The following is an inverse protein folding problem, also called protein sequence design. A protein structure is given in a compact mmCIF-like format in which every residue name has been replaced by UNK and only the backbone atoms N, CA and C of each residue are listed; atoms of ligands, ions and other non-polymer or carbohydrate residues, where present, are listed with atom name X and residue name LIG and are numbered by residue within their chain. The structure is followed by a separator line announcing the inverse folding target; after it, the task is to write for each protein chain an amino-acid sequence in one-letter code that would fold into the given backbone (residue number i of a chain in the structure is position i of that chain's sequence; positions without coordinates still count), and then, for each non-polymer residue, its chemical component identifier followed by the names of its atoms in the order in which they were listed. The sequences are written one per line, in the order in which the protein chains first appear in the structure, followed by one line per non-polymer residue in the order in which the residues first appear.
data_IF_271543743449
#
_entry.id   IF_271543743449
#
_cell.length_a   1.000
_cell.length_b   1.000
_cell.length_c   1.000
_cell.angle_alpha   90.00
_cell.angle_beta   90.00
_cell.angle_gamma   90.00
#
_symmetry.space_group_name_H-M   'P 1'
#
loop_
_entity.id
_entity.type
_entity.pdbx_description
1 polymer ?
#
# COMPACT_ATOMS: atom_id res chain seq x y z
N UNK A 1 -47.54 -4.46 24.83
CA UNK A 1 -47.59 -3.79 23.54
C UNK A 1 -46.64 -3.03 22.76
N UNK A 2 -45.61 -3.63 21.99
CA UNK A 2 -45.29 -3.52 20.51
C UNK A 2 -45.06 -1.99 20.20
N UNK A 3 -43.99 -2.23 19.45
CA UNK A 3 -43.44 -2.56 18.60
C UNK A 3 -43.99 -2.14 17.26
N UNK A 4 -43.39 -1.49 16.36
CA UNK A 4 -43.52 -1.44 14.67
C UNK A 4 -42.79 -0.39 14.32
N UNK A 5 -41.76 -0.61 13.45
CA UNK A 5 -40.66 0.25 12.93
C UNK A 5 -41.52 0.49 11.50
N UNK A 6 -40.65 1.74 11.10
CA UNK A 6 -41.49 2.33 9.57
C UNK A 6 -39.71 3.08 9.23
N UNK A 7 -39.43 2.84 8.42
CA UNK A 7 -38.11 3.29 7.61
C UNK A 7 -38.45 4.85 6.96
N UNK A 8 -37.17 5.08 7.14
CA UNK A 8 -37.04 6.70 6.05
C UNK A 8 -36.15 6.29 5.20
N UNK A 9 -36.43 6.43 3.91
CA UNK A 9 -35.66 6.13 3.03
C UNK A 9 -34.53 6.68 3.11
N UNK A 10 -32.83 5.93 2.69
CA UNK A 10 -32.14 6.35 2.05
C UNK A 10 -32.16 6.55 0.76
N UNK A 11 -32.36 7.54 0.03
CA UNK A 11 -31.81 8.26 -1.25
C UNK A 11 -30.85 7.80 -1.76
N UNK A 12 -31.17 6.74 -2.65
CA UNK A 12 -29.84 6.01 -3.54
C UNK A 12 -29.38 7.50 -4.46
N UNK A 13 -28.46 8.45 -3.73
CA UNK A 13 -27.94 9.35 -4.77
C UNK A 13 -27.25 8.69 -5.68
N UNK A 14 -27.51 8.25 -7.23
CA UNK A 14 -26.82 7.52 -8.33
C UNK A 14 -25.57 8.94 -8.29
N UNK A 15 -24.18 8.29 -7.81
CA UNK A 15 -23.12 8.88 -8.31
C UNK A 15 -22.05 8.96 -9.79
N UNK A 16 -23.47 9.27 -10.66
CA UNK A 16 -22.48 9.36 -11.93
C UNK A 16 -21.77 10.32 -12.19
N UNK A 17 -20.86 11.00 -11.64
CA UNK A 17 -20.04 11.31 -11.65
C UNK A 17 -18.48 10.62 -11.77
N UNK A 18 -17.57 9.99 -12.45
CA UNK A 18 -16.45 9.23 -12.66
C UNK A 18 -15.83 10.10 -11.83
N UNK A 19 -15.09 9.57 -10.47
CA UNK A 19 -13.70 10.09 -9.99
C UNK A 19 -12.67 10.26 -10.41
N UNK A 20 -11.99 11.39 -10.42
CA UNK A 20 -10.65 10.90 -10.54
C UNK A 20 -9.63 9.76 -10.52
N UNK A 21 -8.97 9.31 -11.60
CA UNK A 21 -8.38 7.87 -11.02
C UNK A 21 -7.16 8.25 -9.25
N UNK A 22 -7.51 6.74 -8.77
CA UNK A 22 -6.72 7.51 -7.63
C UNK A 22 -5.48 6.88 -7.44
N UNK A 23 -4.53 7.86 -6.75
CA UNK A 23 -2.95 7.12 -7.37
C UNK A 23 -2.57 7.24 -8.89
N UNK A 24 -3.06 8.06 -9.76
CA UNK A 24 -2.38 8.14 -11.07
C UNK A 24 -0.98 8.95 -10.54
N UNK A 25 -1.07 9.74 -9.84
CA UNK A 25 0.30 10.47 -9.46
C UNK A 25 1.69 9.75 -9.24
N UNK A 26 1.60 8.79 -8.98
CA UNK A 26 2.88 7.60 -8.71
C UNK A 26 3.64 7.18 -9.46
N UNK A 27 3.32 7.03 -10.45
CA UNK A 27 3.83 5.93 -11.85
C UNK A 27 3.93 6.79 -12.84
N UNK A 28 5.33 7.73 -12.54
CA UNK A 28 5.86 8.47 -13.92
C UNK A 28 6.15 7.37 -15.14
N UNK A 29 6.17 7.92 -16.07
CA UNK A 29 6.69 7.11 -17.60
C UNK A 29 8.16 7.70 -17.73
N UNK A 30 8.58 8.41 -17.00
CA UNK A 30 10.26 8.91 -16.51
C UNK A 30 10.82 10.08 -17.48
N UNK A 31 9.95 10.99 -17.59
CA UNK A 31 10.17 11.64 -18.58
C UNK A 31 11.56 13.19 -17.89
N UNK A 32 11.18 12.72 -16.48
CA UNK A 32 12.72 13.68 -15.68
C UNK A 32 14.31 13.11 -16.37
N UNK A 33 14.17 11.39 -16.80
CA UNK A 33 14.97 10.59 -17.13
C UNK A 33 15.66 10.62 -18.74
N UNK A 34 16.43 11.33 -18.71
CA UNK A 34 17.05 10.85 -19.98
C UNK A 34 17.64 9.71 -20.48
N UNK A 35 17.61 9.07 -19.74
CA UNK A 35 17.96 7.43 -19.90
C UNK A 35 16.68 6.51 -19.92
N UNK A 36 15.56 7.15 -19.56
CA UNK A 36 14.28 6.23 -19.62
C UNK A 36 13.43 6.98 -21.28
N UNK A 37 13.59 8.01 -21.31
CA UNK A 37 13.07 9.12 -22.21
C UNK A 37 14.44 9.66 -22.99
N UNK A 38 14.51 9.20 -24.23
CA UNK A 38 15.79 10.58 -24.93
C UNK A 38 14.80 11.15 -25.31
N UNK A 39 16.59 12.33 -25.62
CA UNK A 39 16.07 13.70 -25.63
C UNK A 39 14.99 14.05 -27.21
N UNK A 40 15.52 12.62 -27.92
CA UNK A 40 14.71 13.04 -29.36
C UNK A 40 13.29 12.53 -29.45
N UNK A 41 12.71 12.20 -28.16
CA UNK A 41 11.48 11.53 -27.87
C UNK A 41 11.00 13.15 -27.56
N UNK A 42 11.72 14.17 -27.30
CA UNK A 42 10.69 15.19 -27.17
C UNK A 42 11.34 16.88 -28.08
N UNK A 43 10.08 16.36 -28.80
CA UNK A 43 10.14 17.83 -29.82
C UNK A 43 8.80 19.02 -29.55
N UNK A 44 8.43 19.58 -30.25
CA UNK A 44 7.92 20.97 -30.32
C UNK A 44 7.25 21.67 -31.52
N UNK A 45 6.56 22.63 -31.35
CA UNK A 45 5.83 23.33 -32.34
C UNK A 45 7.32 24.65 -33.00
N UNK A 46 8.04 24.52 -32.07
CA UNK A 46 8.85 25.81 -31.93
C UNK A 46 9.73 25.46 -30.64
N UNK A 47 10.78 26.32 -30.77
CA UNK A 47 11.53 26.93 -28.96
C UNK A 47 12.53 28.58 -29.67
N UNK A 48 12.10 29.03 -28.46
CA UNK A 48 13.01 30.25 -27.89
C UNK A 48 14.28 30.36 -28.68
N UNK A 49 15.16 29.66 -28.17
CA UNK A 49 16.19 29.36 -27.92
C UNK A 49 16.94 28.19 -27.46
N UNK A 50 18.60 27.45 -27.57
CA UNK A 50 19.05 26.29 -27.01
C UNK A 50 18.53 26.05 -25.41
N UNK A 51 18.41 27.05 -24.29
CA UNK A 51 17.71 26.89 -23.38
C UNK A 51 16.65 26.08 -23.30
N UNK A 52 15.68 26.75 -24.29
CA UNK A 52 14.60 26.56 -24.27
C UNK A 52 14.00 25.88 -24.88
N UNK A 53 14.74 24.46 -25.36
CA UNK A 53 15.01 23.57 -26.51
C UNK A 53 13.71 22.04 -26.02
N UNK A 54 12.71 21.35 -26.82
CA UNK A 54 11.96 20.42 -26.03
C UNK A 54 12.55 20.04 -24.92
N UNK A 55 13.92 19.35 -25.28
CA UNK A 55 14.41 18.70 -23.84
C UNK A 55 15.15 18.97 -22.94
N UNK A 56 14.63 20.59 -22.69
CA UNK A 56 14.68 21.19 -21.25
C UNK A 56 12.87 21.44 -20.44
N UNK A 57 11.83 20.47 -21.18
CA UNK A 57 10.56 20.52 -20.98
C UNK A 57 10.88 19.12 -20.08
N UNK A 58 11.43 18.73 -19.45
CA UNK A 58 11.41 17.77 -18.49
C UNK A 58 11.46 18.57 -17.27
N UNK A 59 10.88 17.70 -16.00
CA UNK A 59 10.54 17.91 -15.16
C UNK A 59 11.95 18.10 -13.86
N UNK A 60 11.97 19.06 -13.34
CA UNK A 60 13.28 19.46 -12.22
C UNK A 60 14.48 20.25 -13.15
N UNK A 61 14.40 20.14 -14.38
CA UNK A 61 14.97 20.84 -15.37
C UNK A 61 15.56 22.36 -14.88
N UNK A 62 16.70 22.64 -15.65
CA UNK A 62 17.31 23.94 -15.05
C UNK A 62 16.80 25.12 -15.48
N UNK A 63 15.96 24.67 -16.96
CA UNK A 63 15.13 25.67 -17.79
C UNK A 63 13.75 25.21 -18.16
N UNK A 64 12.85 25.13 -19.19
CA UNK A 64 11.74 24.63 -19.20
C UNK A 64 11.69 24.83 -20.89
N UNK A 65 10.34 24.38 -21.41
CA UNK A 65 10.60 24.20 -22.94
C UNK A 65 9.52 26.08 -22.80
N UNK A 66 9.94 26.49 -23.92
CA UNK A 66 9.07 27.28 -24.65
C UNK A 66 9.22 28.24 -25.96
N UNK A 67 8.14 28.08 -26.45
CA UNK A 67 8.14 28.31 -28.01
C UNK A 67 8.62 29.42 -28.39
N UNK A 68 8.86 29.80 -29.55
CA UNK A 68 9.45 31.27 -30.51
C UNK A 68 8.64 31.97 -29.96
N UNK A 69 7.64 32.21 -30.23
CA UNK A 69 6.83 33.29 -29.74
C UNK A 69 5.60 33.08 -28.58
N UNK A 70 4.93 34.02 -28.26
CA UNK A 70 4.12 33.84 -27.09
C UNK A 70 2.40 33.68 -27.72
N UNK A 71 2.31 34.45 -28.83
CA UNK A 71 0.76 34.26 -29.62
C UNK A 71 0.55 33.11 -30.61
N UNK A 72 1.37 32.44 -31.06
CA UNK A 72 0.49 30.83 -31.65
C UNK A 72 -0.25 30.03 -30.98
N UNK A 73 -1.68 30.18 -30.87
CA UNK A 73 -2.59 29.46 -29.98
C UNK A 73 -2.22 27.91 -30.38
N UNK A 74 -1.47 27.72 -31.35
CA UNK A 74 -1.14 25.89 -31.67
C UNK A 74 0.18 25.76 -31.49
N UNK A 75 0.78 26.40 -30.21
CA UNK A 75 2.04 25.59 -29.85
C UNK A 75 1.87 24.41 -28.48
N UNK A 76 3.17 23.99 -28.80
CA UNK A 76 2.83 22.23 -27.99
C UNK A 76 4.70 21.99 -27.53
N UNK A 77 4.30 21.31 -26.65
CA UNK A 77 5.37 19.95 -26.63
C UNK A 77 4.72 19.33 -26.67
N UNK A 78 5.76 18.21 -27.92
CA UNK A 78 5.27 16.95 -27.47
C UNK A 78 6.37 15.73 -26.99
N UNK A 79 5.33 14.33 -26.79
CA UNK A 79 6.84 13.84 -25.90
C UNK A 79 5.81 12.26 -26.90
N UNK A 80 7.11 11.46 -27.95
CA UNK A 80 6.74 9.94 -27.48
C UNK A 80 7.38 9.12 -26.04
N UNK A 81 6.78 8.58 -26.28
CA UNK A 81 6.18 7.76 -25.02
C UNK A 81 7.16 6.68 -25.14
N UNK A 82 7.36 6.40 -26.16
CA UNK A 82 8.46 5.27 -27.09
C UNK A 82 7.25 3.86 -26.89
N UNK A 83 5.99 3.92 -26.55
CA UNK A 83 5.15 2.49 -26.51
C UNK A 83 3.84 3.50 -26.52
N UNK A 84 2.93 2.23 -26.31
CA UNK A 84 1.21 2.47 -26.10
C UNK A 84 1.03 2.55 -24.60
N UNK A 85 0.72 3.78 -24.03
CA UNK A 85 0.84 3.72 -22.61
C UNK A 85 -0.72 4.47 -22.42
N UNK A 86 -0.98 3.79 -20.94
CA UNK A 86 -2.08 4.47 -20.42
C UNK A 86 -2.30 5.36 -19.80
N UNK A 87 -1.95 6.58 -20.35
CA UNK A 87 -2.21 7.48 -19.04
C UNK A 87 -3.35 7.93 -18.74
N UNK A 88 -3.23 8.16 -17.02
CA UNK A 88 -3.72 8.68 -16.00
C UNK A 88 -3.54 9.80 -15.10
N UNK A 89 -2.41 10.55 -15.47
CA UNK A 89 -2.30 11.93 -15.07
C UNK A 89 -0.98 12.38 -15.64
N UNK A 90 -1.13 14.00 -15.67
CA UNK A 90 0.06 14.51 -15.98
C UNK A 90 0.75 15.85 -14.42
N UNK A 91 1.96 15.91 -14.77
CA UNK A 91 2.92 16.94 -13.55
C UNK A 91 2.97 17.79 -14.97
N UNK A 92 3.16 19.17 -14.04
CA UNK A 92 3.43 20.65 -14.91
C UNK A 92 4.18 21.41 -13.76
N UNK A 93 5.03 21.80 -14.40
CA UNK A 93 6.13 23.20 -13.43
C UNK A 93 6.70 24.15 -14.42
N UNK A 94 6.81 25.10 -13.81
CA UNK A 94 7.17 26.28 -14.49
C UNK A 94 8.67 26.34 -14.84
N UNK A 95 8.94 27.67 -15.56
CA UNK A 95 10.66 27.80 -15.82
C UNK A 95 11.42 27.48 -13.96
N UNK A 96 13.06 26.53 -14.54
CA UNK A 96 13.47 26.50 -13.15
C UNK A 96 14.51 28.39 -13.23
N UNK A 97 14.72 28.50 -13.86
CA UNK A 97 15.57 29.73 -13.91
C UNK A 97 14.64 31.57 -13.86
N UNK A 98 13.63 31.32 -14.80
CA UNK A 98 12.98 32.53 -15.33
C UNK A 98 11.24 32.67 -14.20
N UNK A 99 11.02 33.61 -13.93
CA UNK A 99 9.45 33.60 -13.88
C UNK A 99 8.77 34.05 -14.53
N UNK A 100 8.51 32.52 -15.28
CA UNK A 100 7.54 32.42 -16.39
C UNK A 100 7.11 30.60 -15.84
N UNK A 101 5.81 30.55 -16.41
CA UNK A 101 4.57 29.47 -15.99
C UNK A 101 3.73 29.70 -17.10
N UNK A 102 2.86 28.34 -17.51
CA UNK A 102 2.40 28.07 -18.15
C UNK A 102 1.06 28.05 -17.50
N UNK A 103 -0.05 28.61 -17.11
CA UNK A 103 -1.63 28.72 -15.72
C UNK A 103 -2.76 28.01 -16.47
N UNK A 104 -2.78 27.94 -17.59
CA UNK A 104 -3.49 27.14 -18.34
C UNK A 104 -3.67 25.87 -19.50
N UNK A 105 -3.67 24.89 -19.58
CA UNK A 105 -3.15 23.74 -20.78
C UNK A 105 -4.39 22.97 -21.11
N UNK A 106 -4.15 22.36 -22.36
CA UNK A 106 -5.06 21.45 -22.95
C UNK A 106 -3.85 20.28 -23.01
N UNK A 107 -4.28 18.99 -23.43
CA UNK A 107 -3.88 17.93 -23.49
C UNK A 107 -4.17 17.34 -24.94
N UNK A 108 -3.44 17.06 -26.13
CA UNK A 108 -3.88 15.81 -27.09
C UNK A 108 -3.19 14.50 -27.05
N UNK A 109 -3.63 13.87 -27.71
CA UNK A 109 -3.09 12.36 -27.43
C UNK A 109 -3.47 11.60 -28.97
N UNK A 110 -2.19 10.99 -29.11
CA UNK A 110 -1.99 10.17 -30.68
C UNK A 110 -1.44 8.60 -30.25
N UNK A 111 -2.25 7.67 -30.74
CA UNK A 111 -1.57 6.63 -31.21
C UNK A 111 -0.26 6.39 -32.19
N UNK A 112 -0.51 7.11 -33.20
CA UNK A 112 0.75 6.95 -34.55
C UNK A 112 0.76 8.39 -34.96
N UNK A 113 0.95 9.25 -34.13
CA UNK A 113 1.52 10.66 -34.54
C UNK A 113 0.97 11.62 -35.43
N UNK A 114 0.19 11.21 -36.37
CA UNK A 114 -0.46 11.69 -37.16
C UNK A 114 -1.62 12.34 -37.06
N UNK A 115 -2.84 11.89 -36.51
CA UNK A 115 -4.11 11.87 -36.19
C UNK A 115 -4.18 12.39 -34.40
N UNK A 116 -4.52 13.42 -33.93
CA UNK A 116 -4.63 13.50 -32.32
C UNK A 116 -5.99 14.20 -32.24
N UNK A 117 -6.37 13.20 -30.97
CA UNK A 117 -7.50 13.53 -30.32
C UNK A 117 -7.45 14.50 -29.24
N UNK A 118 -8.15 14.97 -28.95
CA UNK A 118 -7.90 16.94 -27.91
C UNK A 118 -9.04 16.06 -26.31
N UNK A 119 -8.17 15.65 -25.49
CA UNK A 119 -9.18 15.11 -24.31
C UNK A 119 -10.49 15.56 -23.61
N UNK A 120 -11.18 14.89 -23.33
CA UNK A 120 -12.20 15.49 -22.80
C UNK A 120 -12.91 14.88 -21.53
N UNK A 121 -13.72 15.68 -20.66
CA UNK A 121 -14.04 15.47 -19.98
C UNK A 121 -15.64 15.46 -20.21
N UNK A 122 -16.32 14.53 -19.63
CA UNK A 122 -17.87 14.75 -19.51
C UNK A 122 -18.17 14.97 -20.90
N UNK A 123 -17.91 14.76 -21.87
CA UNK A 123 -18.07 15.16 -23.46
C UNK A 123 -17.72 16.80 -23.71
N UNK A 124 -16.80 17.39 -23.10
CA UNK A 124 -16.21 19.13 -23.09
C UNK A 124 -14.76 19.03 -22.99
N UNK A 125 -14.17 19.32 -23.98
CA UNK A 125 -12.78 19.73 -24.05
C UNK A 125 -12.11 20.01 -22.56
N UNK A 126 -11.56 19.80 -22.26
CA UNK A 126 -10.60 19.70 -20.53
C UNK A 126 -9.86 20.82 -20.82
N UNK A 127 -10.04 21.98 -20.08
CA UNK A 127 -8.91 22.95 -19.81
C UNK A 127 -8.36 22.83 -18.48
N UNK A 128 -7.56 22.13 -18.20
CA UNK A 128 -6.50 21.97 -17.15
C UNK A 128 -5.52 23.74 -16.49
N UNK A 129 -6.03 23.50 -15.35
CA UNK A 129 -5.33 24.12 -14.23
C UNK A 129 -3.58 23.74 -13.88
N UNK A 130 -2.82 24.99 -14.45
CA UNK A 130 -1.39 24.51 -15.14
C UNK A 130 -0.80 25.36 -13.04
N UNK A 131 0.11 25.71 -13.64
CA UNK A 131 0.73 26.28 -12.08
C UNK A 131 0.67 28.01 -12.01
N UNK A 132 0.51 28.01 -10.30
CA UNK A 132 0.79 29.70 -9.82
C UNK A 132 1.89 30.18 -9.39
N UNK A 133 2.95 29.44 -9.94
CA UNK A 133 4.49 30.05 -9.75
C UNK A 133 5.28 28.89 -10.78
N UNK A 134 7.01 29.38 -10.87
CA UNK A 134 7.53 28.76 -11.74
C UNK A 134 8.29 27.28 -10.93
N UNK A 135 7.79 27.05 -9.63
CA UNK A 135 8.68 26.35 -9.42
C UNK A 135 8.72 25.04 -8.26
N UNK A 136 6.84 25.10 -7.95
CA UNK A 136 5.78 23.72 -7.98
C UNK A 136 5.49 22.95 -8.81
N UNK A 137 5.68 21.85 -8.29
CA UNK A 137 5.32 20.72 -9.41
C UNK A 137 3.88 20.50 -8.93
N UNK A 138 2.72 20.79 -10.44
CA UNK A 138 1.28 20.97 -10.17
C UNK A 138 0.89 18.94 -10.72
N UNK A 139 0.54 18.29 -10.07
CA UNK A 139 0.09 17.52 -10.61
C UNK A 139 -1.64 17.41 -10.94
N UNK A 140 -1.81 16.70 -12.37
CA UNK A 140 -3.46 16.24 -12.63
C UNK A 140 -3.78 14.86 -13.03
N UNK A 141 -4.91 14.33 -12.26
CA UNK A 141 -5.31 13.08 -12.76
C UNK A 141 -6.03 13.56 -14.10
N UNK A 142 -6.25 12.42 -15.13
CA UNK A 142 -7.10 12.57 -15.55
C UNK A 142 -8.45 11.57 -14.82
N UNK A 143 -9.73 12.75 -15.46
CA UNK A 143 -10.97 11.48 -15.19
C UNK A 143 -10.89 10.20 -15.75
N UNK A 144 -10.48 10.71 -16.75
CA UNK A 144 -10.59 8.66 -18.12
C UNK A 144 -9.41 8.65 -18.32
N UNK A 145 -8.95 7.74 -18.26
CA UNK A 145 -7.66 6.97 -18.76
C UNK A 145 -7.23 7.12 -20.83
N UNK A 146 -6.27 7.75 -20.87
CA UNK A 146 -6.17 7.49 -22.68
C UNK A 146 -5.07 6.64 -23.00
N UNK A 147 -5.19 6.19 -23.79
CA UNK A 147 -4.60 5.17 -24.34
C UNK A 147 -3.61 5.65 -25.76
N UNK A 148 -2.14 6.10 -25.41
CA UNK A 148 -1.73 7.11 -26.53
C UNK A 148 -0.53 6.21 -25.97
N UNK A 149 0.74 6.79 -27.48
CA UNK A 149 1.66 7.27 -27.40
C UNK A 149 2.88 7.72 -27.55
N UNK A 150 1.78 9.51 -28.04
CA UNK A 150 1.95 10.75 -28.23
C UNK A 150 1.42 11.51 -27.58
N UNK A 151 1.85 11.91 -26.73
CA UNK A 151 1.03 13.33 -25.65
C UNK A 151 1.64 15.14 -26.29
N UNK A 152 0.85 15.77 -26.33
CA UNK A 152 1.07 17.35 -26.54
C UNK A 152 0.47 17.98 -25.24
N UNK A 153 1.50 18.75 -24.54
CA UNK A 153 0.88 19.78 -23.77
C UNK A 153 0.78 21.20 -24.47
N UNK A 154 -0.44 21.88 -24.64
CA UNK A 154 -1.06 22.80 -25.66
C UNK A 154 -1.46 24.28 -24.80
N UNK A 155 -0.48 25.02 -24.34
CA UNK A 155 -0.25 25.99 -23.71
C UNK A 155 -1.54 27.03 -23.93
N UNK A 156 -2.63 27.37 -22.84
CA UNK A 156 -3.60 28.40 -23.51
C UNK A 156 -3.47 29.84 -22.75
N UNK A 157 -2.61 29.62 -21.85
CA UNK A 157 -2.75 30.87 -20.66
C UNK A 157 -1.29 30.77 -19.90
N UNK A 158 -0.81 31.50 -19.82
CA UNK A 158 0.68 31.84 -19.05
C UNK A 158 0.77 33.29 -18.59
N UNK A 159 2.01 32.98 -17.30
CA UNK A 159 2.59 34.46 -16.40
C UNK A 159 3.96 34.63 -17.20
N UNK A 160 4.10 35.80 -17.80
CA UNK A 160 5.47 36.17 -18.94
C UNK A 160 5.65 35.04 -20.12
N UNK A 161 5.40 33.91 -20.05
CA UNK A 161 5.94 33.01 -21.02
C UNK A 161 5.60 31.80 -20.63
N UNK A 162 5.26 31.37 -22.13
CA UNK A 162 4.93 29.74 -22.09
C UNK A 162 5.78 28.84 -21.54
N UNK A 163 6.35 28.87 -20.97
CA UNK A 163 7.08 28.14 -20.53
C UNK A 163 6.98 27.05 -19.10
N UNK A 164 7.20 25.66 -20.06
CA UNK A 164 6.43 24.26 -19.04
C UNK A 164 7.81 23.34 -18.84
N UNK A 165 7.69 22.37 -17.74
CA UNK A 165 8.06 21.30 -17.83
C UNK A 165 7.62 20.51 -17.22
N UNK A 166 7.32 19.08 -17.60
CA UNK A 166 6.41 18.35 -17.49
C UNK A 166 6.57 16.68 -17.45
N UNK A 167 5.18 16.00 -16.65
CA UNK A 167 5.72 14.51 -16.35
C UNK A 167 4.38 14.34 -16.82
N UNK A 168 4.30 12.40 -17.50
CA UNK A 168 3.25 11.82 -17.55
C UNK A 168 3.11 10.75 -16.59
N UNK A 169 1.99 10.47 -16.32
CA UNK A 169 1.72 9.14 -15.39
C UNK A 169 0.82 8.34 -16.11
N UNK A 170 1.14 7.13 -15.73
CA UNK A 170 0.29 5.51 -16.46
C UNK A 170 0.01 4.87 -14.81
N UNK A 171 -0.95 3.92 -15.31
CA UNK A 171 -1.57 2.95 -14.72
C UNK A 171 -1.58 1.49 -15.72
N UNK A 172 -0.37 1.12 -16.04
CA UNK A 172 -0.54 0.27 -16.92
C UNK A 172 -0.23 -1.50 -15.52
N UNK A 173 0.15 -1.27 -14.34
CA UNK A 173 -0.33 -2.38 -13.76
C UNK A 173 -0.51 -2.04 -12.80
N UNK A 174 -1.78 -2.88 -12.03
CA UNK A 174 -2.56 -2.65 -11.27
C UNK A 174 -2.16 -3.31 -9.84
N UNK A 175 -1.64 -2.79 -9.15
CA UNK A 175 -0.77 -3.46 -7.96
C UNK A 175 -1.53 -4.73 -7.26
N UNK A 176 -0.30 -5.19 -6.22
CA UNK A 176 -0.70 -6.25 -5.90
C UNK A 176 -2.10 -6.12 -4.83
N UNK A 177 -3.04 -6.70 -5.27
CA UNK A 177 -4.27 -7.01 -4.18
C UNK A 177 -4.03 -8.63 -3.84
N UNK A 178 -3.92 -8.28 -1.93
CA UNK A 178 -3.34 -9.48 -0.90
C UNK A 178 -4.88 -9.78 -0.07
N UNK A 179 -4.26 -11.39 -0.12
CA UNK A 179 -5.61 -11.77 0.73
C UNK A 179 -4.27 -12.27 1.90
N UNK A 180 -4.58 -12.34 3.52
CA UNK A 180 -3.75 -12.71 4.15
C UNK A 180 -4.40 -13.85 4.21
N UNK A 181 -3.22 -14.74 4.78
CA UNK A 181 -3.16 -15.98 5.79
C UNK A 181 -2.60 -15.89 7.20
N UNK A 182 -2.49 -17.42 7.45
CA UNK A 182 -1.70 -17.01 8.97
C UNK A 182 0.08 -16.53 8.60
N UNK A 183 0.71 -17.54 7.97
CA UNK A 183 1.81 -17.26 7.57
C UNK A 183 2.13 -17.03 6.11
N UNK A 184 1.44 -16.41 5.37
CA UNK A 184 1.32 -16.51 4.15
C UNK A 184 0.59 -14.71 3.81
N UNK A 185 0.96 -14.01 2.43
CA UNK A 185 0.19 -13.48 2.42
C UNK A 185 0.14 -13.96 0.41
N UNK A 186 -0.80 -14.04 -0.09
CA UNK A 186 -1.80 -14.32 -1.37
C UNK A 186 -1.95 -13.23 -2.13
N UNK A 187 -0.80 -13.10 -3.27
CA UNK A 187 -0.95 -11.82 -4.16
C UNK A 187 -1.39 -12.26 -5.12
N UNK A 188 -2.65 -11.22 -6.41
CA UNK A 188 -2.48 -10.87 -7.47
C UNK A 188 -2.43 -9.94 -7.67
N UNK A 189 -1.65 -9.68 -9.15
CA UNK A 189 -1.99 -8.17 -10.21
C UNK A 189 -2.38 -8.42 -11.01
N UNK A 190 -2.45 -7.32 -12.09
CA UNK A 190 -3.02 -7.28 -13.24
C UNK A 190 -1.88 -6.27 -14.18
N UNK A 191 -1.79 -6.64 -15.21
CA UNK A 191 -1.25 -5.85 -16.36
C UNK A 191 -2.40 -5.21 -17.56
N UNK A 192 -2.56 -4.26 -17.74
CA UNK A 192 -3.39 -3.85 -19.05
C UNK A 192 -2.71 -4.34 -20.43
N UNK A 193 -4.05 -5.40 -21.14
CA UNK A 193 -3.80 -5.98 -22.32
C UNK A 193 -2.69 -4.88 -22.77
N UNK A 194 -2.06 -5.77 -24.18
CA UNK A 194 -1.40 -4.72 -24.67
C UNK A 194 0.08 -4.28 -24.22
N UNK A 195 0.49 -4.59 -23.25
CA UNK A 195 1.93 -4.55 -22.34
C UNK A 195 2.51 -5.66 -22.80
N UNK A 196 3.87 -5.71 -22.74
CA UNK A 196 4.59 -7.06 -23.16
C UNK A 196 5.42 -6.68 -21.31
N UNK A 197 5.79 -7.61 -20.30
CA UNK A 197 6.22 -7.46 -19.14
C UNK A 197 7.35 -8.52 -19.67
N UNK A 198 8.87 -8.32 -19.08
CA UNK A 198 9.55 -9.53 -19.17
C UNK A 198 10.10 -10.14 -17.91
N UNK A 199 9.49 -9.63 -16.73
CA UNK A 199 9.43 -10.31 -15.32
C UNK A 199 9.00 -9.33 -14.47
N UNK A 200 8.68 -9.53 -13.31
CA UNK A 200 8.33 -8.18 -12.12
C UNK A 200 9.35 -8.51 -10.92
N UNK A 201 9.52 -7.60 -10.32
CA UNK A 201 10.16 -7.24 -9.20
C UNK A 201 9.56 -6.47 -8.02
N UNK A 202 9.30 -8.10 -6.96
CA UNK A 202 8.27 -7.56 -5.92
C UNK A 202 9.42 -7.22 -4.96
N UNK A 203 8.93 -6.34 -3.87
CA UNK A 203 9.55 -6.05 -2.80
C UNK A 203 8.63 -5.90 -1.55
N UNK A 204 9.10 -6.79 -0.52
CA UNK A 204 8.47 -6.46 0.56
C UNK A 204 9.64 -6.03 2.14
N UNK A 205 8.35 -5.77 2.49
CA UNK A 205 9.00 -5.39 4.14
C UNK A 205 8.24 -5.68 5.36
N UNK A 206 8.98 -5.94 6.32
CA UNK A 206 8.48 -5.79 7.99
C UNK A 206 9.57 -4.91 8.46
N UNK A 207 8.52 -3.58 9.14
CA UNK A 207 9.11 -2.21 9.41
C UNK A 207 10.14 -1.66 8.32
N UNK A 208 11.48 -2.01 9.06
CA UNK A 208 12.16 -1.26 7.62
C UNK A 208 13.25 -2.03 7.18
N UNK A 209 13.15 -3.31 7.36
CA UNK A 209 13.81 -4.50 6.36
C UNK A 209 12.98 -4.89 4.96
N UNK A 210 13.56 -4.61 4.25
CA UNK A 210 13.29 -4.87 3.08
C UNK A 210 13.80 -5.98 2.42
N UNK A 211 13.19 -6.93 1.59
CA UNK A 211 13.40 -7.81 0.83
C UNK A 211 12.88 -7.76 -0.17
N UNK A 212 13.63 -8.46 -1.61
CA UNK A 212 13.39 -8.38 -2.90
C UNK A 212 13.19 -9.99 -3.53
N UNK A 213 12.68 -10.03 -4.53
CA UNK A 213 12.08 -10.91 -5.49
C UNK A 213 11.57 -10.58 -6.82
N UNK A 214 12.53 -11.76 -7.72
CA UNK A 214 12.19 -11.54 -8.93
C UNK A 214 11.39 -13.03 -9.56
N UNK A 215 9.88 -12.48 -10.36
CA UNK A 215 9.02 -13.10 -10.83
C UNK A 215 8.76 -13.43 -12.41
N UNK A 216 8.45 -14.30 -12.69
CA UNK A 216 8.32 -14.69 -14.29
C UNK A 216 7.53 -14.07 -15.05
N UNK A 217 7.37 -13.37 -16.00
CA UNK A 217 6.18 -12.49 -16.87
C UNK A 217 5.43 -12.90 -16.60
N UNK A 218 5.26 -14.51 -16.91
CA UNK A 218 3.85 -15.52 -17.27
C UNK A 218 3.18 -15.56 -15.82
N UNK A 219 3.38 -14.90 -14.81
CA UNK A 219 2.81 -14.92 -13.60
C UNK A 219 1.88 -13.34 -12.80
N UNK A 220 0.87 -13.76 -12.36
CA UNK A 220 -0.08 -12.57 -12.22
C UNK A 220 -0.74 -12.96 -10.36
N UNK A 221 -0.06 -13.95 -10.17
CA UNK A 221 -0.25 -14.34 -8.53
C UNK A 221 1.03 -14.81 -8.38
N UNK A 222 0.91 -14.47 -6.82
CA UNK A 222 2.27 -15.36 -5.94
C UNK A 222 2.14 -15.17 -4.54
N UNK A 223 2.83 -16.42 -3.61
CA UNK A 223 2.15 -16.24 -2.42
C UNK A 223 3.50 -16.08 -1.45
N UNK A 224 3.59 -15.52 -0.59
CA UNK A 224 4.84 -15.18 -0.03
C UNK A 224 4.60 -16.00 1.73
N UNK A 225 5.33 -16.61 1.58
CA UNK A 225 5.35 -17.73 2.39
C UNK A 225 6.01 -17.75 4.06
N UNK A 226 6.16 -18.32 5.26
CA UNK A 226 7.07 -18.14 5.88
C UNK A 226 7.31 -16.65 6.76
N UNK A 227 5.86 -15.92 7.20
CA UNK A 227 5.41 -14.54 7.60
C UNK A 227 5.19 -15.53 9.29
N UNK A 228 5.44 -14.28 9.34
CA UNK A 228 4.66 -14.19 11.18
C UNK A 228 3.37 -13.77 11.43
N UNK A 229 2.67 -14.75 12.16
CA UNK A 229 1.17 -14.35 12.37
C UNK A 229 1.07 -12.77 13.09
N UNK A 230 0.15 -12.63 12.63
CA UNK A 230 -0.54 -11.21 13.20
C UNK A 230 0.28 -10.13 13.31
N UNK A 231 1.04 -10.11 12.23
CA UNK A 231 2.17 -9.05 11.91
C UNK A 231 1.86 -8.46 10.43
N UNK A 232 1.81 -7.58 10.58
CA UNK A 232 1.98 -6.49 9.78
C UNK A 232 3.29 -6.21 8.55
N UNK A 233 3.13 -6.33 7.73
CA UNK A 233 3.89 -6.64 6.28
C UNK A 233 3.64 -5.35 4.82
N UNK A 234 4.17 -4.47 4.47
CA UNK A 234 4.30 -4.00 3.15
C UNK A 234 4.44 -4.49 1.98
N UNK A 235 4.08 -4.49 1.06
CA UNK A 235 4.33 -5.14 -0.11
C UNK A 235 4.63 -4.39 -1.14
N UNK A 236 4.85 -4.06 -2.57
CA UNK A 236 5.03 -3.69 -3.70
C UNK A 236 5.74 -4.19 -4.71
N UNK A 237 5.27 -4.22 -5.73
CA UNK A 237 5.65 -4.67 -7.30
C UNK A 237 5.94 -3.75 -8.14
N UNK A 238 6.84 -3.94 -9.63
CA UNK A 238 7.12 -3.69 -10.58
C UNK A 238 6.85 -4.50 -11.62
N UNK A 239 6.50 -3.82 -13.03
CA UNK A 239 6.61 -5.12 -14.09
C UNK A 239 7.91 -4.24 -14.54
N UNK A 240 8.84 -5.04 -15.30
CA UNK A 240 10.49 -4.80 -16.01
C UNK A 240 9.46 -4.69 -17.50
N UNK A 241 9.51 -3.76 -17.92
CA UNK A 241 9.91 -3.66 -19.78
C UNK A 241 10.92 -3.88 -20.35
N UNK A 242 11.88 -3.69 -19.64
CA UNK A 242 12.94 -4.18 -20.40
C UNK A 242 13.77 -5.36 -19.34
N UNK A 243 15.20 -5.33 -20.02
CA UNK A 243 16.17 -6.41 -19.15
C UNK A 243 17.09 -5.83 -17.97
N UNK A 244 16.90 -4.33 -18.54
CA UNK A 244 17.94 -3.75 -17.70
C UNK A 244 16.91 -2.92 -16.42
N UNK A 245 15.73 -3.58 -16.35
CA UNK A 245 14.61 -3.03 -15.03
C UNK A 245 13.77 -1.81 -15.25
N UNK A 246 14.13 -1.35 -16.53
CA UNK A 246 13.01 -0.37 -16.68
C UNK A 246 11.31 -0.77 -16.25
N UNK A 247 11.14 0.15 -15.44
CA UNK A 247 9.85 -0.48 -14.84
C UNK A 247 9.06 0.38 -13.62
N UNK A 248 8.23 0.82 -13.35
CA UNK A 248 7.64 1.78 -12.12
C UNK A 248 7.12 0.67 -10.94
N UNK A 249 7.39 1.18 -9.65
CA UNK A 249 6.80 0.69 -8.38
C UNK A 249 5.28 1.27 -8.48
N UNK A 250 4.84 -0.30 -7.82
CA UNK A 250 3.26 0.45 -7.09
C UNK A 250 3.68 1.25 -6.19
N UNK A 251 2.81 1.47 -5.22
CA UNK A 251 2.63 1.41 -3.80
C UNK A 251 2.70 0.23 -2.93
N UNK A 252 3.39 0.85 -1.93
CA UNK A 252 3.44 -0.12 -0.90
C UNK A 252 1.85 -0.48 -0.49
N UNK A 253 1.08 -1.34 -0.05
CA UNK A 253 0.53 -1.69 0.10
C UNK A 253 0.68 -2.81 1.48
N UNK A 254 -0.16 -2.18 2.53
CA UNK A 254 -0.04 -3.29 3.82
C UNK A 254 -1.02 -3.88 3.98
N UNK A 255 -0.51 -5.16 4.48
CA UNK A 255 -1.13 -6.04 5.00
C UNK A 255 -1.00 -6.84 6.36
N UNK A 256 -1.79 -7.16 7.19
CA UNK A 256 -1.66 -8.25 8.70
C UNK A 256 -1.89 -9.17 8.46
N UNK A 257 -1.05 -10.14 8.26
CA UNK A 257 -1.34 -11.62 8.59
C UNK A 257 -2.26 -11.98 9.45
N UNK A 258 -2.85 -12.91 9.21
CA UNK A 258 -4.11 -13.74 10.31
C UNK A 258 -3.25 -14.05 11.85
N UNK A 259 -4.44 -13.70 12.43
CA UNK A 259 -4.04 -14.50 13.77
C UNK A 259 -3.74 -15.89 13.65
N UNK A 260 -2.97 -16.13 14.65
CA UNK A 260 -2.72 -17.84 14.93
C UNK A 260 -2.81 -18.20 16.86
N UNK A 261 -2.74 -19.15 16.98
CA UNK A 261 -2.93 -19.67 18.33
C UNK A 261 -1.24 -19.02 18.85
N UNK A 262 -1.25 -19.13 20.33
CA UNK A 262 -0.03 -18.60 20.78
C UNK A 262 1.18 -20.14 20.76
N UNK A 263 2.58 -19.69 20.15
CA UNK A 263 3.29 -20.79 19.81
C UNK A 263 4.17 -21.36 21.07
N UNK A 264 3.80 -20.20 22.27
CA UNK A 264 4.41 -20.57 23.78
C UNK A 264 3.90 -20.70 24.34
N UNK A 265 3.99 -20.67 25.78
CA UNK A 265 3.66 -21.34 27.02
C UNK A 265 3.92 -20.07 27.56
N UNK A 266 2.62 -19.62 28.68
CA UNK A 266 3.25 -18.58 29.61
C UNK A 266 4.44 -19.71 30.77
N UNK A 267 4.88 -18.42 31.39
CA UNK A 267 5.84 -19.15 32.54
C UNK A 267 5.12 -18.38 33.66
N UNK A 268 5.10 -20.14 34.49
CA UNK A 268 4.80 -20.19 36.06
C UNK A 268 5.92 -19.05 36.62
N UNK A 269 6.18 -17.77 37.16
CA UNK A 269 6.94 -17.16 37.33
C UNK A 269 6.56 -16.97 39.50
N UNK A 270 5.47 -17.52 39.87
CA UNK A 270 5.43 -17.59 41.56
C UNK A 270 4.44 -18.63 41.78
N UNK A 271 4.61 -19.58 42.58
CA UNK A 271 3.29 -20.31 42.89
C UNK A 271 3.33 -20.90 44.28
N UNK A 272 2.88 -20.34 45.05
CA UNK A 272 2.53 -20.40 47.12
C UNK A 272 0.98 -20.49 47.28
N UNK A 273 1.40 -21.24 48.43
CA UNK A 273 -0.44 -22.10 49.03
C UNK A 273 -0.53 -20.76 50.18
N UNK A 274 -1.91 -20.46 49.71
CA UNK A 274 -2.00 -19.21 50.92
C UNK A 274 -3.00 -19.47 51.60
N UNK A 275 -3.71 -20.73 51.35
CA UNK A 275 -4.84 -21.58 52.64
C UNK A 275 -4.27 -22.89 52.83
N UNK A 276 -4.85 -23.77 53.65
CA UNK A 276 -5.40 -25.03 53.50
C UNK A 276 -6.24 -25.46 52.34
N UNK A 277 -7.00 -24.76 52.00
CA UNK A 277 -7.51 -24.66 50.40
C UNK A 277 -7.00 -23.87 49.35
N UNK A 278 -6.73 -23.12 49.38
CA UNK A 278 -6.27 -22.19 48.35
C UNK A 278 -5.11 -21.73 47.72
N UNK A 279 -4.23 -21.50 46.59
CA UNK A 279 -3.07 -21.58 45.94
C UNK A 279 -3.15 -20.00 45.51
N UNK A 280 -1.96 -19.41 45.64
CA UNK A 280 -1.83 -17.89 44.30
C UNK A 280 -0.72 -18.57 43.42
N UNK A 281 -1.40 -18.49 42.03
CA UNK A 281 -0.12 -18.50 41.06
C UNK A 281 0.06 -17.17 40.34
N UNK A 282 1.05 -16.61 40.19
CA UNK A 282 1.67 -16.05 39.25
C UNK A 282 2.50 -16.22 37.28
N UNK A 283 2.32 -15.31 36.63
CA UNK A 283 2.98 -16.14 35.72
C UNK A 283 2.98 -14.90 34.68
N UNK A 284 4.40 -14.88 33.38
CA UNK A 284 4.29 -13.91 32.68
C UNK A 284 4.08 -14.49 31.48
N UNK A 285 3.86 -13.97 30.39
CA UNK A 285 3.88 -14.39 28.74
C UNK A 285 4.45 -13.71 28.36
N UNK A 286 4.94 -14.24 27.51
CA UNK A 286 5.85 -13.88 26.00
C UNK A 286 4.36 -13.00 25.09
N UNK A 287 4.76 -11.74 24.40
CA UNK A 287 3.65 -11.20 23.72
C UNK A 287 4.42 -11.37 22.59
N UNK A 288 5.75 -11.79 22.00
CA UNK A 288 6.12 -11.39 20.66
C UNK A 288 5.70 -13.33 19.76
N UNK A 289 5.46 -14.37 21.01
CA UNK A 289 4.48 -15.90 20.09
C UNK A 289 3.08 -15.73 20.56
N UNK A 290 2.54 -14.80 20.95
CA UNK A 290 0.95 -14.57 21.28
C UNK A 290 0.40 -15.03 19.57
N UNK A 291 0.80 -14.14 18.35
CA UNK A 291 0.57 -14.45 17.22
C UNK A 291 -1.07 -14.24 16.78
N UNK A 292 -1.28 -13.17 17.66
CA UNK A 292 -2.89 -12.94 18.10
C UNK A 292 -3.33 -11.56 19.31
N UNK A 293 -4.42 -11.58 19.15
CA UNK A 293 -4.85 -10.69 20.59
C UNK A 293 -4.93 -11.60 21.85
N UNK A 294 -4.55 -11.65 22.59
CA UNK A 294 -4.66 -12.63 24.13
C UNK A 294 -6.19 -12.18 24.42
N UNK A 295 -6.96 -13.47 24.66
CA UNK A 295 -8.41 -13.82 25.09
C UNK A 295 -8.34 -13.97 26.35
N UNK A 296 -7.29 -14.70 26.77
CA UNK A 296 -7.18 -15.41 28.29
C UNK A 296 -6.10 -16.43 28.01
N UNK A 297 -6.23 -16.97 29.59
CA UNK A 297 -6.04 -18.09 30.16
C UNK A 297 -6.87 -19.18 30.36
N UNK A 298 -5.92 -20.38 30.12
CA UNK A 298 -6.89 -22.05 31.13
C UNK A 298 -5.35 -22.40 32.23
N UNK A 299 -5.99 -22.23 33.47
CA UNK A 299 -5.09 -22.76 34.60
C UNK A 299 -5.85 -24.17 34.39
N UNK A 300 -5.04 -25.77 34.07
CA UNK A 300 -5.49 -26.88 34.45
C UNK A 300 -4.65 -27.33 35.51
N UNK A 301 -5.22 -28.45 36.47
CA UNK A 301 -4.53 -28.60 37.38
C UNK A 301 -5.10 -29.91 37.99
N UNK A 302 -5.01 -30.61 38.57
CA UNK A 302 -4.89 -32.26 38.83
C UNK A 302 -4.18 -32.34 40.21
N UNK A 303 -4.58 -33.58 40.99
CA UNK A 303 -3.99 -33.97 42.17
C UNK A 303 -2.93 -34.71 41.41
N UNK A 304 -1.94 -35.02 42.44
CA UNK A 304 -0.55 -35.67 41.97
C UNK A 304 -0.34 -37.09 41.56
N UNK A 305 -1.51 -37.60 42.11
CA UNK A 305 -1.23 -38.90 42.83
C UNK A 305 -2.88 -39.51 41.28
N UNK A 306 -3.64 -38.33 40.93
CA UNK A 306 -5.23 -38.82 40.14
C UNK A 306 -4.82 -37.33 38.87
N UNK A 307 -5.14 -38.50 37.87
CA UNK A 307 -4.70 -37.30 36.77
C UNK A 307 -5.92 -36.96 36.51
N UNK A 308 -7.44 -36.87 37.27
CA UNK A 308 -8.77 -36.28 36.85
C UNK A 308 -8.35 -34.29 36.63
N UNK A 309 -7.98 -34.11 35.31
CA UNK A 309 -7.84 -32.46 35.27
C UNK A 309 -8.44 -31.59 35.52
N UNK A 310 -9.00 -31.00 36.21
CA UNK A 310 -9.81 -29.45 35.74
C UNK A 310 -9.53 -28.65 35.38
N UNK A 311 -9.83 -27.89 35.17
CA UNK A 311 -9.34 -26.39 34.50
C UNK A 311 -10.15 -25.22 34.63
N UNK A 312 -9.68 -24.14 35.13
CA UNK A 312 -10.24 -22.73 35.39
C UNK A 312 -9.84 -21.67 34.49
N UNK A 313 -11.15 -21.21 33.40
CA UNK A 313 -10.82 -20.33 32.20
C UNK A 313 -10.80 -18.73 33.00
N UNK A 314 -9.62 -17.89 32.72
CA UNK A 314 -9.53 -15.92 32.92
C UNK A 314 -10.00 -15.71 31.61
N UNK A 315 -10.99 -15.21 31.34
CA UNK A 315 -11.51 -14.54 30.18
C UNK A 315 -12.02 -12.84 30.69
N UNK A 316 -12.32 -12.54 31.68
CA UNK A 316 -13.11 -11.84 32.30
C UNK A 316 -11.57 -10.70 32.52
N UNK A 317 -10.55 -11.31 33.14
CA UNK A 317 -9.39 -9.93 33.19
C UNK A 317 -8.07 -11.03 31.99
N UNK A 318 -7.93 -11.12 30.85
CA UNK A 318 -7.28 -10.83 30.07
C UNK A 318 -5.80 -10.58 30.11
N UNK A 319 -5.77 -9.52 30.78
CA UNK A 319 -4.69 -8.84 31.40
C UNK A 319 -4.10 -9.44 32.26
N UNK A 320 -4.72 -10.27 33.08
CA UNK A 320 -4.04 -10.55 34.58
C UNK A 320 -2.57 -11.83 34.34
N UNK A 321 -2.29 -11.39 35.36
CA UNK A 321 -0.60 -12.31 35.47
C UNK A 321 -0.76 -12.57 36.87
N UNK A 322 -1.99 -12.95 37.69
CA UNK A 322 -1.96 -13.91 38.72
C UNK A 322 -3.48 -14.40 38.60
N UNK A 323 -3.56 -15.51 39.60
CA UNK A 323 -4.73 -16.22 40.09
C UNK A 323 -5.13 -16.74 41.37
N UNK A 324 -5.55 -16.28 42.13
CA UNK A 324 -5.99 -17.67 43.18
C UNK A 324 -7.08 -18.37 42.81
N UNK A 325 -6.40 -19.85 43.01
CA UNK A 325 -7.18 -20.83 43.07
C UNK A 325 -7.35 -21.38 44.37
N UNK A 326 -9.09 -21.08 44.51
CA UNK A 326 -9.67 -22.05 45.77
C UNK A 326 -10.67 -22.93 45.55
N UNK A 327 -10.97 -23.67 46.59
CA UNK A 327 -11.62 -24.85 46.78
C UNK A 327 -11.13 -26.46 46.96
N UNK A 328 -9.36 -25.86 46.32
CA UNK A 328 -8.35 -27.28 46.88
C UNK A 328 -8.86 -28.00 48.14
N UNK A 329 -8.37 -29.63 47.88
CA UNK A 329 -8.04 -30.31 49.02
C UNK A 329 -7.15 -29.99 50.09
N UNK A 330 -7.66 -29.82 51.78
CA UNK A 330 -6.45 -29.76 52.62
C UNK A 330 -5.18 -30.62 52.69
N UNK A 331 -3.93 -29.75 52.70
CA UNK A 331 -2.99 -30.41 52.65
C UNK A 331 -2.33 -31.75 52.09
N UNK A 332 -2.52 -31.20 50.64
CA UNK A 332 -2.66 -32.29 49.27
C UNK A 332 -1.83 -31.63 48.19
N UNK A 333 -0.96 -32.26 47.51
CA UNK A 333 -0.63 -31.80 46.30
C UNK A 333 -0.71 -31.80 45.21
N UNK A 334 -0.92 -30.70 44.64
CA UNK A 334 -1.35 -30.19 43.02
C UNK A 334 -0.53 -30.59 42.09
N UNK A 335 -0.98 -30.90 40.90
CA UNK A 335 0.11 -30.20 40.01
C UNK A 335 -0.54 -28.93 38.72
N UNK A 336 0.18 -27.45 38.28
CA UNK A 336 -0.62 -26.87 38.18
C UNK A 336 0.28 -27.18 36.57
N UNK A 337 -0.57 -26.60 35.85
CA UNK A 337 -0.27 -25.91 34.42
C UNK A 337 -0.95 -24.93 33.87
N UNK A 338 -0.30 -24.18 32.96
CA UNK A 338 -1.34 -22.92 32.37
C UNK A 338 -0.34 -22.81 30.93
N UNK A 339 -1.99 -22.58 30.21
CA UNK A 339 -1.91 -22.07 28.91
C UNK A 339 -2.45 -20.35 28.40
N UNK A 340 -2.01 -19.69 27.50
CA UNK A 340 -2.75 -18.68 27.27
C UNK A 340 -3.38 -18.87 25.43
N UNK A 341 -4.70 -18.29 25.67
CA UNK A 341 -5.11 -18.72 23.92
C UNK A 341 -5.42 -17.69 23.18
N UNK A 342 -6.00 -16.97 22.19
CA UNK A 342 -5.92 -16.53 20.93
C UNK A 342 -7.33 -16.68 20.42
N UNK A 343 -6.93 -17.42 18.79
CA UNK A 343 -8.52 -17.78 18.35
C UNK A 343 -8.25 -19.04 18.77
N UNK A 344 -7.07 -20.18 19.41
CA UNK A 344 -7.27 -21.38 19.58
C UNK A 344 -6.59 -21.17 21.13
N UNK A 345 -6.09 -22.72 21.61
CA UNK A 345 -5.38 -22.64 22.74
C UNK A 345 -3.76 -22.88 22.39
N UNK A 346 -3.11 -22.37 23.08
CA UNK A 346 -1.02 -22.37 23.17
C UNK A 346 -0.84 -23.64 23.71
N UNK A 347 0.45 -24.18 23.85
CA UNK A 347 0.67 -25.12 24.26
C UNK A 347 0.92 -24.70 26.20
N UNK A 348 0.64 -25.94 26.45
CA UNK A 348 0.83 -25.70 28.11
C UNK A 348 1.92 -25.58 28.68
N UNK A 349 2.47 -24.73 29.23
CA UNK A 349 3.76 -24.37 30.46
C UNK A 349 4.00 -26.21 31.10
N UNK A 350 5.16 -25.76 31.31
CA UNK A 350 6.21 -26.79 32.29
C UNK A 350 5.07 -26.93 33.68
N UNK A 351 5.03 -28.35 34.44
CA UNK A 351 4.34 -28.52 35.40
C UNK A 351 5.05 -28.17 36.72
N UNK A 352 4.06 -27.10 37.28
CA UNK A 352 4.50 -26.58 39.03
C UNK A 352 4.08 -27.68 39.41
N UNK A 353 4.27 -28.00 40.55
CA UNK A 353 3.76 -28.94 41.84
C UNK A 353 4.04 -28.43 43.12
N UNK A 354 3.23 -28.26 43.88
CA UNK A 354 3.08 -27.63 44.99
C UNK A 354 1.82 -28.11 45.81
N UNK A 355 1.90 -28.25 47.09
CA UNK A 355 1.18 -28.98 48.70
C UNK A 355 0.12 -27.65 48.84
N UNK A 356 -1.17 -27.42 49.55
CA UNK A 356 -2.12 -26.83 50.09
C UNK A 356 -1.13 -26.63 51.74
N UNK A 357 -1.13 -25.37 52.26
CA UNK A 357 -0.97 -25.33 53.54
C UNK A 357 -1.63 -26.31 54.66
N UNK A 358 -0.81 -26.49 55.90
CA UNK A 358 -1.37 -27.11 56.68
C UNK A 358 -2.51 -26.26 57.96
N UNK A 359 -3.74 -26.76 58.43
CA UNK A 359 -4.63 -25.73 59.17
C UNK A 359 -3.63 -25.08 60.35
#
# INVERSE_FOLDING_TARGET
MLLLALFCGISLQKVSGSQPITGCDRNSVGIQYRSVIPDSSLTASSFFNIYFAPQHGRLHDAYGWSPITEYNERDYLQIDLGGLTEVCGVATQGCGNNNEWVTKYKLHFSKRGAIWDTYQENGTEKIFQGNSDMSTVEIRCLQNLQSARYIRFVPTAFHTYKTMRVEVFTSYLDGPKIIPHQRSLQLTWRIMDNITVVSYLMEFKNKSRIESLILPNDTMEYNLTNLQPYTEYSVRLKGMLTSDGAGVWSNWINAKTAAAVPECSPVITNIQAISSTSISMAWQQDPTCLNGILRGYIIQYSLLDNSTVQSINITDDRLSTSRNVSGLRKYTIYSFRILAYTIGEGPLSNASVIRTAED
#
